data_IF_455821798751
#
_entry.id   IF_455821798751
#
_cell.length_a   1.000
_cell.length_b   1.000
_cell.length_c   1.000
_cell.angle_alpha   90.00
_cell.angle_beta   90.00
_cell.angle_gamma   90.00
#
_symmetry.space_group_name_H-M   'P 1'
#
loop_
_entity.id
_entity.type
_entity.pdbx_description
1 polymer ?
#
# COMPACT_ATOMS: atom_id res chain seq x y z
N UNK A 1 -8.11 2.98 -1.77
CA UNK A 1 -7.39 4.33 -1.03
C UNK A 1 -7.21 4.20 -0.14
N UNK A 2 -5.95 4.53 0.97
CA UNK A 2 -6.08 5.00 1.88
C UNK A 2 -5.91 6.54 1.98
N UNK A 3 -7.44 6.95 3.03
CA UNK A 3 -7.51 7.68 3.27
C UNK A 3 -7.36 8.48 4.71
N UNK A 4 -7.20 7.38 5.45
CA UNK A 4 -6.82 7.58 7.30
C UNK A 4 -6.09 6.84 8.01
N UNK A 5 -5.46 7.02 9.00
CA UNK A 5 -4.87 5.51 10.03
C UNK A 5 -5.38 5.82 11.36
N UNK A 6 -5.58 5.56 11.94
CA UNK A 6 -5.90 5.16 13.95
C UNK A 6 -4.69 4.99 14.32
N UNK A 7 -4.02 6.09 15.27
CA UNK A 7 -2.92 5.44 16.20
C UNK A 7 -3.16 5.35 17.52
N UNK A 8 -2.98 4.57 17.61
CA UNK A 8 -2.85 4.43 19.42
C UNK A 8 -1.24 4.37 20.25
N UNK A 9 -0.78 5.25 21.22
CA UNK A 9 0.56 5.35 21.05
C UNK A 9 1.81 5.36 19.98
N UNK A 10 1.31 6.06 18.96
CA UNK A 10 2.19 6.33 17.79
C UNK A 10 1.91 5.18 16.97
N UNK A 11 1.05 3.78 17.25
CA UNK A 11 0.80 2.69 16.71
C UNK A 11 -0.28 2.51 15.65
N UNK A 12 -0.18 2.16 14.47
CA UNK A 12 -1.20 1.66 13.53
C UNK A 12 -2.46 0.60 14.45
N UNK A 13 -3.26 1.01 14.57
CA UNK A 13 -4.60 -0.41 14.94
C UNK A 13 -5.36 -0.40 13.71
N UNK A 14 -5.96 0.44 12.82
CA UNK A 14 -6.72 0.58 11.60
C UNK A 14 -6.79 1.01 10.59
N UNK A 15 -6.80 0.80 9.52
CA UNK A 15 -6.54 2.06 8.42
C UNK A 15 -8.15 2.23 7.64
N UNK A 16 -8.15 3.51 7.55
CA UNK A 16 -9.55 4.33 6.32
C UNK A 16 -9.28 3.51 5.21
N UNK A 17 -10.11 3.04 4.32
CA UNK A 17 -9.92 2.65 3.32
C UNK A 17 -11.36 3.49 2.43
N UNK A 18 -10.94 4.09 1.40
CA UNK A 18 -11.71 4.84 0.37
C UNK A 18 -12.16 3.68 -0.82
N UNK A 19 -12.95 2.87 -1.25
CA UNK A 19 -12.89 1.83 -2.21
C UNK A 19 -14.14 2.84 -3.44
N UNK A 20 -13.82 2.50 -4.99
CA UNK A 20 -14.49 2.44 -5.81
C UNK A 20 -16.01 1.70 -6.31
N UNK A 21 -16.15 0.71 -5.53
CA UNK A 21 -17.97 0.29 -5.10
C UNK A 21 -18.81 1.16 -5.00
N UNK A 22 -19.11 2.25 -5.29
CA UNK A 22 -19.93 3.42 -4.78
C UNK A 22 -20.80 3.69 -3.42
N UNK A 23 -21.50 3.88 -2.89
CA UNK A 23 -21.66 4.24 -1.40
C UNK A 23 -22.57 3.16 -0.76
N UNK A 24 -23.18 2.59 -1.34
CA UNK A 24 -24.05 1.62 -0.91
C UNK A 24 -22.83 0.63 0.11
N UNK A 25 -21.83 -0.18 -0.13
CA UNK A 25 -20.73 -1.10 0.30
C UNK A 25 -20.11 0.12 1.51
N UNK A 26 -20.01 -1.38 2.74
CA UNK A 26 -19.34 -0.28 3.64
C UNK A 26 -19.58 1.00 4.45
N UNK A 27 -19.16 1.58 5.06
CA UNK A 27 -19.86 2.61 5.44
C UNK A 27 -19.68 4.05 4.16
N UNK A 28 -20.63 4.68 3.13
CA UNK A 28 -20.74 5.21 2.41
C UNK A 28 -19.48 4.96 1.65
N UNK A 29 -19.30 4.32 1.26
CA UNK A 29 -17.97 3.45 0.30
C UNK A 29 -16.81 3.21 1.29
N UNK A 30 -16.81 3.75 1.82
CA UNK A 30 -15.59 3.61 3.18
C UNK A 30 -15.33 2.34 3.85
N UNK A 31 -14.12 1.24 3.73
CA UNK A 31 -14.17 0.08 4.29
C UNK A 31 -13.23 0.44 5.57
N UNK A 32 -12.78 -0.63 6.36
CA UNK A 32 -11.98 -0.28 7.86
C UNK A 32 -11.29 -1.38 7.48
N UNK A 33 -9.63 -1.31 7.30
CA UNK A 33 -8.68 -2.37 7.48
C UNK A 33 -7.53 -2.73 8.87
N UNK A 34 -7.81 -3.55 9.49
CA UNK A 34 -7.28 -3.66 10.42
C UNK A 34 -5.57 -3.69 10.57
N UNK A 35 -4.98 -3.36 10.91
CA UNK A 35 -3.23 -3.46 11.19
C UNK A 35 -2.91 -4.60 10.66
N UNK A 36 -3.00 -6.09 11.41
CA UNK A 36 -2.95 -7.24 11.26
C UNK A 36 -3.42 -8.13 9.81
N UNK A 37 -4.40 -7.23 9.53
CA UNK A 37 -4.95 -7.07 7.76
C UNK A 37 -4.24 -6.73 6.51
N UNK A 38 -3.82 -5.53 7.09
CA UNK A 38 -2.82 -5.00 6.29
C UNK A 38 -1.39 -5.33 6.07
N UNK A 39 -0.81 -6.14 7.26
CA UNK A 39 0.46 -6.99 7.26
C UNK A 39 0.13 -8.16 6.48
N UNK A 40 -0.66 -8.41 6.11
CA UNK A 40 -1.02 -9.68 5.58
C UNK A 40 -1.76 -9.82 3.79
N UNK A 41 -2.35 -8.96 3.22
CA UNK A 41 -2.65 -8.62 2.54
C UNK A 41 -2.80 -7.44 1.70
N UNK A 42 -1.91 -6.68 2.17
CA UNK A 42 -1.58 -5.63 0.97
C UNK A 42 0.34 -5.67 0.72
N UNK A 43 0.24 -5.60 -0.21
CA UNK A 43 1.58 -5.95 -0.86
C UNK A 43 2.10 -4.87 -1.51
N UNK A 44 1.60 -3.75 -1.91
CA UNK A 44 1.72 -2.27 -2.57
C UNK A 44 1.45 -0.97 -2.08
N UNK A 45 2.14 0.00 -1.98
CA UNK A 45 2.05 1.03 -1.96
C UNK A 45 2.49 2.08 -2.40
N UNK A 46 2.12 3.15 -2.92
CA UNK A 46 2.53 4.37 -3.84
C UNK A 46 2.98 5.17 -3.25
N UNK A 47 3.95 5.58 -2.94
CA UNK A 47 4.60 6.69 -1.79
C UNK A 47 5.36 7.96 -2.95
N UNK A 48 5.36 9.14 -2.57
CA UNK A 48 6.18 10.33 -3.14
C UNK A 48 7.53 10.10 -2.94
N UNK A 49 8.45 10.11 -3.68
CA UNK A 49 10.25 9.80 -3.19
C UNK A 49 10.66 10.85 -2.64
N UNK A 50 10.03 12.29 -2.05
CA UNK A 50 10.46 12.96 -1.21
C UNK A 50 10.21 12.56 0.48
N UNK A 51 9.85 11.46 0.33
CA UNK A 51 9.39 10.82 1.74
C UNK A 51 10.54 9.23 1.78
N UNK A 52 10.82 9.54 1.40
CA UNK A 52 12.10 8.50 1.43
C UNK A 52 13.76 8.26 1.97
N UNK A 53 14.08 8.13 2.57
CA UNK A 53 15.43 8.08 2.69
C UNK A 53 16.59 7.97 1.90
N UNK A 54 17.57 8.51 1.85
CA UNK A 54 18.61 8.67 0.41
C UNK A 54 19.02 7.24 0.20
N UNK A 55 19.26 6.35 0.84
CA UNK A 55 19.65 4.70 0.84
C UNK A 55 18.99 4.49 0.23
N UNK A 56 17.22 4.34 0.46
CA UNK A 56 16.08 4.07 -0.60
C UNK A 56 15.61 4.48 -1.59
N UNK A 57 16.18 5.76 -1.91
CA UNK A 57 16.43 6.49 -3.23
C UNK A 57 17.22 6.20 -4.30
N UNK A 58 18.51 5.91 -3.31
CA UNK A 58 19.74 5.32 -4.66
C UNK A 58 19.27 4.09 -4.44
N UNK A 59 18.65 3.08 -3.37
CA UNK A 59 18.08 1.81 -4.08
C UNK A 59 17.17 1.87 -5.08
N UNK A 60 16.34 2.42 -5.11
CA UNK A 60 15.27 2.50 -6.32
C UNK A 60 16.17 3.22 -7.78
N UNK A 61 16.47 3.88 -7.82
CA UNK A 61 17.62 4.56 -8.85
C UNK A 61 18.39 3.25 -9.33
N UNK A 62 19.25 2.56 -8.30
CA UNK A 62 20.24 1.58 -8.99
C UNK A 62 19.11 0.02 -9.32
N UNK A 63 17.90 -0.70 -8.39
CA UNK A 63 17.60 -1.11 -9.05
C UNK A 63 16.68 -1.02 -10.39
N UNK A 64 16.47 0.36 -10.50
CA UNK A 64 15.64 0.90 -11.74
C UNK A 64 16.33 0.57 -13.12
N UNK A 65 17.76 0.10 -12.74
CA UNK A 65 18.71 0.48 -13.92
C UNK A 65 18.84 -1.03 -14.45
N UNK A 66 18.81 -2.11 -13.47
CA UNK A 66 18.94 -3.39 -13.57
C UNK A 66 17.90 -4.10 -12.93
N UNK A 67 16.39 -4.27 -13.00
CA UNK A 67 15.87 -4.98 -12.28
C UNK A 67 15.68 -6.54 -12.69
N UNK A 68 15.60 -7.57 -11.22
CA UNK A 68 15.44 -8.45 -11.17
C UNK A 68 13.87 -8.43 -12.17
N UNK A 69 13.43 -9.47 -13.54
CA UNK A 69 12.84 -10.03 -13.95
C UNK A 69 12.22 -11.43 -13.44
N UNK A 70 11.00 -10.81 -12.94
CA UNK A 70 10.10 -11.62 -13.21
C UNK A 70 9.39 -12.97 -14.12
N UNK A 71 8.68 -13.70 -13.64
CA UNK A 71 8.14 -14.79 -14.51
C UNK A 71 6.40 -13.82 -14.93
N UNK A 72 6.22 -13.88 -16.43
CA UNK A 72 4.64 -13.38 -16.65
C UNK A 72 3.77 -13.77 -16.24
N UNK A 73 3.56 -14.70 -15.31
CA UNK A 73 2.62 -15.36 -14.04
C UNK A 73 3.21 -15.16 -12.20
N UNK A 74 4.20 -14.70 -12.17
CA UNK A 74 4.79 -14.35 -10.76
C UNK A 74 3.47 -13.48 -10.02
N UNK A 75 2.94 -13.57 -9.18
CA UNK A 75 1.79 -13.37 -8.36
C UNK A 75 2.05 -11.05 -8.17
N UNK A 76 3.44 -11.12 -8.77
CA UNK A 76 3.56 -9.19 -8.11
C UNK A 76 3.45 -8.61 -9.39
N UNK A 77 2.60 -9.71 -10.27
CA UNK A 77 2.18 -8.70 -11.59
C UNK A 77 0.55 -8.16 -11.67
N UNK A 78 -0.20 -8.90 -10.91
CA UNK A 78 -1.25 -8.94 -10.55
C UNK A 78 -1.44 -7.65 -10.43
N UNK A 79 -2.31 -6.57 -11.04
CA UNK A 79 -3.61 -5.67 -10.06
C UNK A 79 -4.85 -4.84 -11.24
N UNK A 80 -5.61 -4.85 -10.28
CA UNK A 80 -6.61 -5.43 -10.08
C UNK A 80 -7.93 -3.80 -10.28
#
# INVERSE_FOLDING_TARGET
>A
VITGVDLVDGKPTKWKIENSWGEKPGFKGYFVMSDKWFDKFVYQAVINKKYLSDDLKKAFDEGSKAPIQLLPWDPMGALA
#
